data_IF_137260271957
#
_entry.id   IF_137260271957
#
_cell.length_a   1.000
_cell.length_b   1.000
_cell.length_c   1.000
_cell.angle_alpha   90.00
_cell.angle_beta   90.00
_cell.angle_gamma   90.00
#
_symmetry.space_group_name_H-M   'P 1'
#
loop_
_entity.id
_entity.type
_entity.pdbx_description
1 polymer ?
#
# COMPACT_ATOMS: atom_id res chain seq x y z
N UNK A 1 -25.72 44.80 -55.63
CA UNK A 1 -25.29 45.25 -54.28
C UNK A 1 -26.44 44.54 -53.66
N UNK A 2 -26.50 43.44 -52.96
CA UNK A 2 -27.72 42.68 -52.19
C UNK A 2 -28.31 43.80 -51.07
N UNK A 3 -29.00 43.95 -50.65
CA UNK A 3 -30.00 44.54 -49.73
C UNK A 3 -30.46 43.43 -48.68
N UNK A 4 -29.87 43.08 -47.91
CA UNK A 4 -30.63 41.68 -46.89
C UNK A 4 -31.18 42.74 -45.48
N UNK A 5 -32.45 42.88 -45.15
CA UNK A 5 -32.77 43.27 -44.13
C UNK A 5 -32.41 42.90 -43.23
N UNK A 6 -32.38 43.38 -42.16
CA UNK A 6 -32.26 43.09 -40.34
C UNK A 6 -33.57 43.05 -39.87
N UNK A 7 -34.03 42.36 -39.60
CA UNK A 7 -35.60 41.91 -38.82
C UNK A 7 -35.39 41.07 -37.56
N UNK A 8 -34.96 41.08 -36.06
CA UNK A 8 -35.80 40.59 -35.21
C UNK A 8 -36.20 39.03 -34.72
N UNK A 9 -34.75 38.52 -34.63
CA UNK A 9 -35.28 37.41 -33.62
C UNK A 9 -35.53 37.22 -32.03
N UNK A 10 -36.42 37.71 -31.63
CA UNK A 10 -36.47 37.88 -30.37
C UNK A 10 -36.12 35.84 -29.64
N UNK A 11 -35.47 36.13 -28.74
CA UNK A 11 -35.05 35.20 -28.15
C UNK A 11 -35.35 35.19 -26.57
N UNK A 12 -36.47 34.52 -25.96
CA UNK A 12 -37.10 34.38 -25.30
C UNK A 12 -36.16 33.66 -24.58
N UNK A 13 -35.90 34.29 -22.71
CA UNK A 13 -35.36 34.27 -21.73
C UNK A 13 -35.83 33.14 -20.55
N UNK A 14 -36.23 31.85 -21.29
CA UNK A 14 -36.77 31.17 -19.93
C UNK A 14 -35.85 31.33 -18.69
N UNK A 15 -35.74 32.07 -17.79
CA UNK A 15 -35.23 31.72 -16.76
C UNK A 15 -36.22 30.70 -15.79
N UNK A 16 -35.28 29.51 -15.78
CA UNK A 16 -35.99 27.65 -15.49
C UNK A 16 -35.03 28.08 -14.13
N UNK A 17 -35.82 28.49 -13.05
CA UNK A 17 -35.42 28.75 -11.71
C UNK A 17 -35.96 26.65 -11.19
N UNK A 18 -35.44 25.96 -11.55
CA UNK A 18 -35.20 24.79 -10.69
C UNK A 18 -35.28 24.35 -9.07
N UNK A 19 -35.87 24.62 -8.49
CA UNK A 19 -35.96 24.74 -7.12
C UNK A 19 -35.74 23.22 -7.06
N UNK A 20 -34.74 22.39 -7.28
CA UNK A 20 -34.36 21.01 -7.22
C UNK A 20 -33.65 20.93 -6.02
N UNK A 21 -34.59 20.20 -4.97
CA UNK A 21 -34.34 20.08 -3.45
C UNK A 21 -33.56 18.74 -3.83
N UNK A 22 -32.20 19.06 -3.05
CA UNK A 22 -31.35 18.04 -2.91
C UNK A 22 -31.55 16.59 -1.90
N UNK A 23 -31.27 15.73 -3.27
CA UNK A 23 -31.85 14.54 -2.81
C UNK A 23 -30.59 13.93 -2.12
N UNK A 24 -30.68 14.22 -0.94
CA UNK A 24 -29.35 13.47 0.18
C UNK A 24 -29.51 12.20 0.19
N UNK A 25 -28.79 11.43 -0.81
CA UNK A 25 -28.83 10.07 -1.18
C UNK A 25 -27.50 9.96 -0.04
N UNK A 26 -28.02 10.02 1.72
CA UNK A 26 -27.17 9.31 2.41
C UNK A 26 -27.33 7.86 2.75
N UNK A 27 -26.20 7.24 2.29
CA UNK A 27 -26.39 5.50 2.68
C UNK A 27 -26.76 5.49 4.04
N UNK A 28 -28.11 4.93 4.33
CA UNK A 28 -28.38 3.99 5.18
C UNK A 28 -26.79 3.60 6.39
N UNK A 29 -26.50 3.70 7.33
CA UNK A 29 -25.73 3.01 8.00
C UNK A 29 -26.73 1.91 9.16
N UNK A 30 -26.78 0.84 8.89
CA UNK A 30 -27.81 -0.10 9.08
C UNK A 30 -27.27 -1.25 9.46
N UNK A 31 -26.61 -1.86 10.47
CA UNK A 31 -26.43 -3.13 11.31
C UNK A 31 -27.65 -3.77 12.00
N UNK A 32 -28.14 -4.60 12.28
CA UNK A 32 -29.28 -5.56 13.18
C UNK A 32 -28.30 -5.90 14.43
N UNK A 33 -28.35 -5.32 15.19
CA UNK A 33 -28.75 -5.56 17.24
C UNK A 33 -28.12 -4.76 18.06
N UNK A 34 -29.11 -4.37 18.93
CA UNK A 34 -28.65 -3.29 19.93
C UNK A 34 -28.87 -1.96 19.64
N UNK A 35 -30.32 -1.66 20.26
CA UNK A 35 -30.51 0.16 20.30
C UNK A 35 -29.42 1.02 20.30
N UNK A 36 -29.70 1.66 19.28
CA UNK A 36 -28.50 2.73 18.53
C UNK A 36 -29.44 4.20 18.22
N UNK A 37 -29.89 4.69 18.16
CA UNK A 37 -30.45 5.89 17.54
C UNK A 37 -29.62 6.54 16.53
N UNK A 38 -29.97 6.74 15.13
CA UNK A 38 -29.25 6.84 13.88
C UNK A 38 -29.21 8.89 14.14
N UNK A 39 -28.34 8.72 14.00
CA UNK A 39 -27.48 10.38 13.51
C UNK A 39 -27.11 11.71 14.84
N UNK A 40 -25.94 12.30 14.54
CA UNK A 40 -25.54 13.34 14.68
C UNK A 40 -24.42 13.20 13.94
N UNK A 41 -24.00 13.76 12.67
CA UNK A 41 -22.37 13.72 12.47
C UNK A 41 -21.83 15.20 13.72
N UNK A 42 -21.50 15.31 14.63
CA UNK A 42 -20.77 16.01 15.71
C UNK A 42 -19.69 16.25 14.97
N UNK A 43 -19.75 17.76 14.41
CA UNK A 43 -18.69 18.57 14.33
C UNK A 43 -17.57 18.80 14.87
N UNK A 44 -18.05 18.47 16.64
CA UNK A 44 -17.09 18.11 17.73
C UNK A 44 -16.35 17.15 17.34
N UNK A 45 -14.82 16.95 17.49
CA UNK A 45 -13.96 16.18 17.36
C UNK A 45 -14.74 15.03 18.39
N UNK A 46 -13.80 14.02 18.02
CA UNK A 46 -13.64 12.76 18.87
C UNK A 46 -12.31 12.70 20.39
N UNK A 47 -13.30 12.84 21.41
CA UNK A 47 -12.88 11.99 22.55
C UNK A 47 -11.03 11.85 22.56
N UNK A 48 -10.98 10.43 21.83
CA UNK A 48 -9.96 9.39 21.67
C UNK A 48 -9.07 9.56 20.37
N UNK A 49 -9.48 11.02 19.79
CA UNK A 49 -8.68 11.08 18.86
C UNK A 49 -7.77 12.56 19.08
N UNK A 50 -7.89 12.96 20.42
CA UNK A 50 -6.61 14.28 20.37
C UNK A 50 -5.48 14.00 20.57
N UNK A 51 -4.88 14.64 20.06
CA UNK A 51 -3.53 14.21 19.98
C UNK A 51 -2.63 12.57 19.45
N UNK A 52 -4.03 12.71 18.78
CA UNK A 52 -3.66 10.93 17.42
C UNK A 52 -3.10 11.73 16.41
N UNK A 53 -2.06 10.57 15.99
CA UNK A 53 -1.48 11.50 14.53
C UNK A 53 -2.17 11.27 13.03
N UNK A 54 -3.21 10.23 13.54
CA UNK A 54 -4.33 10.52 12.29
C UNK A 54 -5.19 11.30 12.93
N UNK A 55 -5.45 12.13 13.69
CA UNK A 55 -6.55 13.02 13.77
C UNK A 55 -7.13 14.12 13.00
N UNK A 56 -6.39 14.69 12.47
CA UNK A 56 -6.41 15.78 11.26
C UNK A 56 -7.17 14.80 9.94
N UNK A 57 -6.83 13.82 9.75
CA UNK A 57 -7.32 12.99 8.64
C UNK A 57 -8.75 12.34 9.06
N UNK A 58 -8.85 11.71 10.76
CA UNK A 58 -10.45 11.15 10.76
C UNK A 58 -11.61 12.53 10.50
N UNK A 59 -10.60 13.74 11.53
CA UNK A 59 -11.86 14.83 10.51
C UNK A 59 -12.26 15.53 9.66
N UNK A 60 -11.31 15.03 8.56
CA UNK A 60 -11.00 14.86 7.10
C UNK A 60 -12.62 14.19 6.59
N UNK A 61 -12.26 12.71 7.11
CA UNK A 61 -12.81 12.00 6.58
C UNK A 61 -14.26 11.83 6.74
N UNK A 62 -14.28 12.47 8.32
CA UNK A 62 -16.47 12.82 8.94
C UNK A 62 -16.92 13.89 8.04
N UNK A 63 -15.94 14.78 7.81
CA UNK A 63 -16.66 16.32 7.35
C UNK A 63 -16.65 15.58 5.74
N UNK A 64 -16.12 14.58 5.45
CA UNK A 64 -16.67 13.80 3.88
C UNK A 64 -17.74 12.83 3.75
N UNK A 65 -17.30 12.41 4.70
CA UNK A 65 -19.19 11.63 4.98
C UNK A 65 -18.84 10.01 4.69
N UNK A 66 -17.18 9.36 4.55
CA UNK A 66 -17.60 8.28 4.56
C UNK A 66 -17.06 7.51 5.76
N UNK A 67 -16.59 7.90 6.83
CA UNK A 67 -16.63 7.42 8.20
C UNK A 67 -17.25 8.23 9.44
N UNK A 68 -17.64 7.27 10.05
CA UNK A 68 -18.42 7.91 11.49
C UNK A 68 -17.76 7.41 13.02
N UNK A 69 -17.88 8.08 14.06
CA UNK A 69 -17.84 7.50 15.08
C UNK A 69 -18.50 7.02 16.04
N UNK A 70 -18.51 6.40 17.02
CA UNK A 70 -19.92 6.02 18.00
C UNK A 70 -20.33 6.61 19.11
N UNK A 71 -21.42 6.48 19.31
CA UNK A 71 -22.51 7.24 20.07
C UNK A 71 -21.79 7.95 21.25
N UNK A 72 -20.74 6.91 21.55
CA UNK A 72 -20.16 6.89 23.12
C UNK A 72 -19.19 8.40 22.23
N UNK A 73 -19.05 8.92 21.52
CA UNK A 73 -18.22 9.99 21.36
C UNK A 73 -16.49 9.54 21.17
N UNK A 74 -16.66 8.42 20.60
CA UNK A 74 -15.34 7.77 20.59
C UNK A 74 -15.11 7.73 18.33
N UNK A 75 -13.78 7.73 18.28
CA UNK A 75 -13.84 6.63 17.24
C UNK A 75 -13.36 5.30 16.58
N UNK A 76 -12.61 4.67 18.26
CA UNK A 76 -11.70 4.00 18.41
C UNK A 76 -10.51 3.83 17.22
N UNK A 77 -9.24 4.99 17.07
CA UNK A 77 -8.82 5.04 15.71
C UNK A 77 -7.38 3.48 15.82
N UNK A 78 -7.32 3.23 16.99
CA UNK A 78 -5.97 2.27 17.31
C UNK A 78 -7.23 0.45 17.57
N UNK A 79 -8.61 0.67 16.81
CA UNK A 79 -8.85 -0.62 16.92
C UNK A 79 -8.59 -1.43 15.20
N UNK A 80 -8.63 -2.52 15.28
CA UNK A 80 -8.47 -3.14 14.49
C UNK A 80 -9.42 -3.36 13.11
N UNK A 81 -9.47 -3.32 11.56
CA UNK A 81 -10.46 -2.91 10.99
C UNK A 81 -10.23 -3.89 10.00
N UNK A 82 -11.75 -4.64 9.96
CA UNK A 82 -12.05 -6.13 8.96
C UNK A 82 -12.00 -5.73 7.66
N UNK A 83 -11.59 -6.52 7.19
CA UNK A 83 -11.66 -6.19 5.69
C UNK A 83 -13.31 -5.93 4.98
N UNK A 84 -14.46 -6.18 5.65
CA UNK A 84 -15.56 -5.68 5.13
C UNK A 84 -16.19 -4.11 5.59
N UNK A 85 -15.15 -3.73 7.06
CA UNK A 85 -15.27 -2.34 7.25
C UNK A 85 -14.56 -1.43 6.50
N UNK A 86 -13.21 -2.09 6.13
CA UNK A 86 -12.33 -1.29 5.10
C UNK A 86 -12.64 -1.01 3.68
N UNK A 87 -13.60 -1.89 2.86
CA UNK A 87 -13.73 -1.83 1.49
C UNK A 87 -15.34 -0.98 1.93
N UNK A 88 -16.41 -1.03 3.02
CA UNK A 88 -17.37 -0.14 3.20
C UNK A 88 -16.64 1.26 3.00
N UNK A 89 -15.75 1.67 3.75
CA UNK A 89 -15.02 2.88 3.99
C UNK A 89 -14.84 2.94 2.29
N UNK A 90 -13.87 2.73 2.07
CA UNK A 90 -13.42 2.67 0.23
C UNK A 90 -14.86 3.12 -0.46
N UNK A 91 -15.33 1.80 -0.46
CA UNK A 91 -16.22 2.40 -1.43
C UNK A 91 -17.22 3.60 -1.09
N UNK A 92 -17.52 4.22 0.06
CA UNK A 92 -17.59 5.22 0.64
C UNK A 92 -17.06 6.26 0.54
N UNK A 93 -16.20 6.46 0.40
CA UNK A 93 -15.03 7.37 -0.27
C UNK A 93 -15.04 7.81 -1.59
N UNK A 94 -14.85 7.25 -2.19
CA UNK A 94 -14.89 6.46 -3.77
C UNK A 94 -16.65 6.70 -4.37
N UNK A 95 -17.38 7.37 -3.15
CA UNK A 95 -19.14 6.90 -3.64
C UNK A 95 -19.24 6.35 -4.78
N UNK A 96 -19.05 5.46 -4.64
CA UNK A 96 -19.61 4.30 -5.78
C UNK A 96 -20.91 3.81 -5.26
N UNK A 97 -21.90 3.60 -6.44
CA UNK A 97 -23.27 3.13 -6.10
C UNK A 97 -23.26 1.59 -5.58
N UNK A 98 -23.91 1.76 -4.40
CA UNK A 98 -24.22 0.33 -3.76
C UNK A 98 -25.85 0.17 -4.23
N UNK A 99 -26.31 -1.43 -4.19
CA UNK A 99 -27.63 -1.79 -4.00
C UNK A 99 -27.73 -2.62 -3.02
N UNK A 100 -28.96 -2.43 -2.45
CA UNK A 100 -29.12 -2.71 -1.24
C UNK A 100 -29.32 -4.59 -1.64
N UNK A 101 -28.60 -5.10 -1.12
CA UNK A 101 -28.31 -6.87 -1.14
C UNK A 101 -29.62 -7.24 0.05
N UNK A 102 -30.01 -8.64 -0.25
CA UNK A 102 -30.83 -9.74 0.69
C UNK A 102 -29.27 -10.25 1.10
N UNK A 103 -28.97 -10.59 2.44
CA UNK A 103 -27.97 -11.92 2.73
C UNK A 103 -26.95 -10.49 3.41
N UNK A 104 -25.80 -11.02 3.87
CA UNK A 104 -24.61 -10.02 4.80
C UNK A 104 -24.18 -8.90 4.42
N UNK A 105 -24.28 -7.74 5.26
CA UNK A 105 -24.47 -6.42 5.69
C UNK A 105 -23.12 -5.76 4.59
N UNK A 106 -21.97 -6.49 4.24
CA UNK A 106 -21.12 -6.22 3.70
C UNK A 106 -21.21 -6.49 2.25
N UNK A 107 -21.93 -7.21 1.94
CA UNK A 107 -22.22 -7.63 0.15
C UNK A 107 -22.18 -6.34 -0.75
N UNK A 108 -23.23 -5.40 -0.76
CA UNK A 108 -23.40 -4.35 -1.40
C UNK A 108 -21.90 -3.47 -2.07
N UNK A 109 -21.06 -3.54 -0.65
CA UNK A 109 -19.81 -2.99 -1.13
C UNK A 109 -18.87 -3.72 -1.51
N UNK A 110 -18.85 -5.26 -1.46
CA UNK A 110 -17.93 -6.00 -2.66
C UNK A 110 -18.65 -5.83 -3.79
N UNK A 111 -19.91 -5.57 -4.32
CA UNK A 111 -20.31 -5.59 -5.35
C UNK A 111 -20.24 -4.65 -6.18
N UNK A 112 -20.15 -3.46 -5.23
CA UNK A 112 -19.65 -2.14 -5.80
C UNK A 112 -17.96 -1.90 -5.96
N UNK A 113 -17.16 -2.85 -4.97
CA UNK A 113 -15.77 -2.47 -5.70
C UNK A 113 -15.75 -3.34 -6.55
N UNK A 114 -16.23 -4.65 -6.65
CA UNK A 114 -15.70 -5.53 -7.97
C UNK A 114 -16.06 -4.45 -9.10
N UNK A 115 -17.42 -3.81 -9.11
CA UNK A 115 -17.97 -3.20 -10.57
C UNK A 115 -16.70 -2.29 -10.64
N UNK A 116 -15.99 -2.05 -9.85
CA UNK A 116 -14.87 -0.30 -9.97
C UNK A 116 -13.98 -0.77 -10.14
N UNK A 117 -13.85 -2.73 -10.19
CA UNK A 117 -12.24 -3.10 -10.46
C UNK A 117 -11.47 -3.05 -9.10
N UNK A 118 -11.91 -2.43 -8.28
CA UNK A 118 -11.20 -2.45 -6.61
C UNK A 118 -10.91 -3.56 -5.95
N UNK A 119 -11.74 -4.74 -6.15
CA UNK A 119 -11.88 -5.85 -5.62
C UNK A 119 -11.42 -7.29 -6.65
N UNK A 120 -11.07 -8.24 -5.88
CA UNK A 120 -11.47 -9.43 -7.08
C UNK A 120 -11.15 -10.24 -5.86
N UNK A 121 -11.58 -12.20 -6.02
CA UNK A 121 -11.39 -12.82 -5.48
C UNK A 121 -10.11 -13.75 -4.85
N UNK A 122 -9.02 -12.76 -4.87
CA UNK A 122 -7.87 -12.59 -5.09
C UNK A 122 -6.67 -12.80 -3.82
N UNK A 123 -7.54 -12.39 -2.61
CA UNK A 123 -7.27 -12.92 -1.00
C UNK A 123 -6.83 -13.89 -0.71
N UNK A 124 -5.72 -14.54 0.30
CA UNK A 124 -5.50 -15.92 0.50
C UNK A 124 -6.86 -16.42 1.79
N UNK A 125 -7.40 -15.05 2.37
CA UNK A 125 -8.60 -15.21 3.21
C UNK A 125 -9.90 -14.70 2.62
N UNK A 126 -10.77 -15.92 2.78
CA UNK A 126 -12.00 -15.49 2.30
C UNK A 126 -13.28 -15.27 3.35
N UNK A 127 -12.54 -14.32 4.70
CA UNK A 127 -13.30 -14.04 5.50
C UNK A 127 -13.27 -12.69 5.94
N UNK A 128 -14.76 -12.19 5.69
CA UNK A 128 -15.14 -10.45 5.56
C UNK A 128 -14.31 -10.15 7.34
N UNK A 129 -14.75 -10.50 8.32
CA UNK A 129 -14.82 -10.11 9.51
C UNK A 129 -13.40 -10.42 10.07
N UNK A 130 -12.98 -10.89 9.60
CA UNK A 130 -11.08 -10.36 10.11
C UNK A 130 -10.73 -9.64 10.12
N UNK A 131 -9.28 -9.04 10.66
CA UNK A 131 -8.75 -7.62 10.23
C UNK A 131 -8.16 -7.95 8.71
N UNK A 132 -8.16 -6.54 8.28
CA UNK A 132 -7.44 -6.89 7.00
C UNK A 132 -5.84 -6.96 7.01
N UNK A 133 -5.10 -7.53 6.37
CA UNK A 133 -3.65 -7.38 6.42
C UNK A 133 -3.28 -6.42 5.62
N UNK A 134 -2.53 -5.35 6.07
CA UNK A 134 -1.52 -4.40 5.43
C UNK A 134 -1.27 -4.75 3.67
N UNK A 135 -1.26 -5.67 3.35
CA UNK A 135 -0.92 -5.83 2.10
C UNK A 135 -2.15 -6.28 1.39
N UNK A 136 -3.11 -6.34 1.81
CA UNK A 136 -4.63 -6.39 1.28
C UNK A 136 -5.25 -5.10 1.21
N UNK A 137 -4.78 -4.83 2.18
CA UNK A 137 -4.81 -2.84 1.71
C UNK A 137 -4.51 -2.06 0.90
N UNK A 138 -3.03 -2.57 0.94
CA UNK A 138 -2.27 -1.98 -0.34
C UNK A 138 -2.91 -2.64 -1.80
N UNK A 139 -3.49 -3.62 -1.98
CA UNK A 139 -4.03 -4.35 -3.17
C UNK A 139 -5.01 -3.32 -3.37
N UNK A 140 -6.08 -3.41 -2.43
CA UNK A 140 -7.52 -2.19 -2.38
C UNK A 140 -7.16 -0.74 -3.04
N UNK A 141 -6.09 -0.76 -2.46
CA UNK A 141 -5.55 1.23 -2.61
C UNK A 141 -4.97 1.12 -4.24
N UNK A 142 -3.79 0.22 -4.49
CA UNK A 142 -3.50 0.36 -5.84
C UNK A 142 -4.64 0.61 -6.62
N UNK A 143 -5.53 -0.48 -6.12
CA UNK A 143 -6.40 -0.48 -7.33
C UNK A 143 -7.29 0.43 -7.71
N UNK A 144 -7.55 0.87 -6.60
CA UNK A 144 -8.91 2.14 -6.42
C UNK A 144 -7.57 3.46 -6.80
N UNK A 145 -6.86 3.73 -6.49
CA UNK A 145 -6.06 4.80 -6.49
C UNK A 145 -4.91 5.14 -7.87
N UNK A 146 -4.54 4.16 -8.01
CA UNK A 146 -3.52 4.29 -9.42
C UNK A 146 -3.51 3.48 -10.44
N UNK A 147 -3.69 4.79 -11.76
CA UNK A 147 -3.60 3.97 -13.14
C UNK A 147 -2.72 3.42 -13.38
N UNK A 148 -2.69 2.32 -14.29
CA UNK A 148 -1.94 2.21 -15.02
C UNK A 148 -0.78 0.70 -14.32
N UNK A 149 -1.38 0.19 -13.03
CA UNK A 149 -0.67 -0.78 -12.58
C UNK A 149 -1.75 -1.96 -13.20
N UNK A 150 -0.83 -3.48 -13.67
CA UNK A 150 -1.16 -4.22 -13.86
C UNK A 150 -1.99 -5.29 -13.04
N UNK A 151 -3.04 -6.09 -13.58
CA UNK A 151 -3.87 -6.34 -12.53
C UNK A 151 -3.53 -7.62 -12.13
N UNK A 152 -2.19 -8.69 -12.68
CA UNK A 152 -1.51 -9.82 -12.38
C UNK A 152 -0.96 -9.49 -11.41
N UNK A 153 -0.55 -8.10 -10.66
CA UNK A 153 0.12 -7.76 -9.47
C UNK A 153 0.01 -8.71 -8.84
N UNK A 154 0.68 -9.54 -7.72
CA UNK A 154 0.26 -9.88 -6.33
C UNK A 154 0.32 -8.97 -5.41
N UNK A 155 0.14 -9.15 -4.17
CA UNK A 155 -0.33 -8.79 -2.51
C UNK A 155 1.47 -7.76 -2.42
N UNK A 156 2.01 -8.44 -2.67
CA UNK A 156 3.75 -7.72 -2.25
C UNK A 156 3.97 -7.38 -3.14
N UNK A 157 3.69 -7.87 -4.17
CA UNK A 157 4.01 -5.92 -5.50
C UNK A 157 3.19 -4.93 -5.48
N UNK A 158 2.13 -5.51 -4.84
CA UNK A 158 0.72 -4.16 -4.54
C UNK A 158 1.11 -3.48 -3.61
N UNK A 159 2.06 -3.90 -2.64
CA UNK A 159 2.13 -3.25 -1.39
C UNK A 159 3.22 -2.15 -1.29
N UNK A 160 4.65 -2.89 -2.40
CA UNK A 160 5.83 -2.03 -2.93
C UNK A 160 5.07 -0.85 -3.93
N UNK A 161 4.10 -1.38 -4.50
CA UNK A 161 3.84 0.01 -5.56
C UNK A 161 3.02 1.40 -4.77
N UNK A 162 2.32 0.59 -3.45
CA UNK A 162 1.73 1.70 -2.42
C UNK A 162 2.42 2.30 -2.07
N UNK A 163 3.48 1.64 -0.98
CA UNK A 163 4.91 2.41 -0.79
C UNK A 163 5.17 3.49 -1.42
N UNK A 164 5.56 2.94 -2.95
CA UNK A 164 6.79 3.68 -3.57
C UNK A 164 5.90 4.95 -4.03
N UNK A 165 3.89 4.79 -4.23
CA UNK A 165 3.54 5.86 -4.14
C UNK A 165 3.14 7.01 -3.56
N UNK A 166 3.15 6.07 -2.12
CA UNK A 166 3.22 7.33 -0.92
C UNK A 166 1.88 7.25 -0.13
N UNK A 167 1.44 5.94 -0.88
CA UNK A 167 0.14 5.40 -0.44
C UNK A 167 0.19 4.89 1.27
N UNK A 168 0.89 3.74 1.14
CA UNK A 168 1.38 3.07 2.35
C UNK A 168 2.53 3.85 2.77
N UNK A 169 2.68 3.62 4.33
CA UNK A 169 3.93 4.30 5.05
C UNK A 169 4.90 3.08 5.90
N UNK A 170 5.83 3.25 6.36
CA UNK A 170 6.46 1.78 7.12
C UNK A 170 5.21 2.02 8.59
N UNK A 171 5.51 0.84 9.27
CA UNK A 171 4.97 1.14 10.64
C UNK A 171 6.32 1.48 11.31
N UNK A 172 7.40 1.45 11.14
CA UNK A 172 8.92 1.55 11.97
C UNK A 172 9.84 1.80 10.59
N UNK A 173 11.39 1.83 11.18
CA UNK A 173 12.71 1.96 10.47
C UNK A 173 13.10 0.96 9.72
N UNK A 174 12.28 0.95 8.09
CA UNK A 174 12.56 0.16 7.64
C UNK A 174 11.64 -1.16 7.37
N UNK A 175 10.43 -1.31 7.80
CA UNK A 175 9.23 -1.89 8.14
C UNK A 175 8.29 -1.84 7.20
N UNK A 176 7.52 -2.93 6.71
CA UNK A 176 6.85 -2.26 6.37
C UNK A 176 5.37 -3.45 6.69
N UNK A 177 5.95 -4.33 7.39
CA UNK A 177 4.76 -5.05 8.09
C UNK A 177 3.86 -5.74 6.99
N UNK A 178 4.12 -6.75 6.13
CA UNK A 178 3.07 -7.56 4.88
C UNK A 178 1.55 -8.07 5.65
N UNK A 179 1.86 -8.73 6.68
CA UNK A 179 1.09 -9.39 7.19
C UNK A 179 -0.06 -8.61 8.74
N UNK A 180 0.94 -7.62 8.92
CA UNK A 180 0.18 -6.94 10.57
C UNK A 180 -0.90 -6.48 10.20
N UNK A 181 -1.63 -6.36 11.11
CA UNK A 181 -3.01 -5.63 11.68
C UNK A 181 -2.68 -4.59 11.03
N UNK A 182 -4.13 -4.21 10.53
CA UNK A 182 -4.42 -2.63 10.42
C UNK A 182 -5.19 -1.93 11.58
N UNK A 183 -5.55 -0.68 11.65
CA UNK A 183 -6.37 -0.40 12.43
C UNK A 183 -6.96 1.08 11.86
N UNK A 184 -8.20 1.10 12.24
CA UNK A 184 -9.44 2.25 11.81
C UNK A 184 -8.83 3.47 11.14
N UNK A 185 -7.78 4.06 12.41
CA UNK A 185 -6.93 5.02 11.74
C UNK A 185 -6.04 5.00 10.22
N UNK A 186 -5.56 3.89 10.39
CA UNK A 186 -4.73 3.59 8.99
C UNK A 186 -5.41 3.37 7.87
N UNK A 187 -6.27 2.94 7.81
CA UNK A 187 -7.38 2.58 7.16
C UNK A 187 -7.66 4.10 6.54
N UNK A 188 -8.12 5.25 7.29
CA UNK A 188 -8.91 6.63 6.86
C UNK A 188 -7.62 7.33 6.31
N UNK A 189 -5.86 6.88 6.50
CA UNK A 189 -5.39 7.63 6.30
C UNK A 189 -4.60 6.92 4.89
N UNK A 190 -4.88 5.71 4.39
CA UNK A 190 -4.68 5.13 3.31
C UNK A 190 -6.09 5.66 2.72
N UNK A 191 -7.15 5.70 3.02
CA UNK A 191 -8.41 6.53 1.81
C UNK A 191 -8.00 7.44 1.76
N UNK A 192 -7.31 8.58 2.46
CA UNK A 192 -7.26 9.91 2.40
C UNK A 192 -6.39 10.45 1.22
N UNK A 193 -5.05 9.59 1.13
CA UNK A 193 -4.02 9.61 0.18
C UNK A 193 -4.59 9.05 -0.93
N UNK A 194 -5.41 8.02 -1.22
CA UNK A 194 -6.07 7.41 -2.66
C UNK A 194 -6.67 8.94 -3.15
N UNK A 195 -7.46 9.69 -2.45
CA UNK A 195 -8.25 10.60 -3.04
C UNK A 195 -7.48 12.01 -3.06
N UNK A 196 -6.16 11.84 -2.32
CA UNK A 196 -5.40 13.17 -2.74
C UNK A 196 -4.61 12.76 -4.19
N UNK A 197 -3.77 11.40 -4.42
CA UNK A 197 -3.81 11.17 -6.03
C UNK A 197 -4.41 11.39 -6.38
N UNK A 198 -5.87 11.24 -6.28
CA UNK A 198 -7.15 10.92 -7.50
C UNK A 198 -7.10 12.43 -7.77
N UNK A 199 -7.39 13.25 -6.78
CA UNK A 199 -6.85 14.64 -6.83
C UNK A 199 -6.05 15.18 -7.55
N UNK A 200 -4.66 14.54 -8.20
CA UNK A 200 -3.73 14.84 -8.66
C UNK A 200 -2.29 15.05 -7.80
N UNK A 201 -2.38 15.15 -6.65
CA UNK A 201 -1.75 15.29 -5.62
C UNK A 201 -0.53 14.47 -5.80
N UNK A 202 0.82 15.25 -5.56
CA UNK A 202 2.05 14.04 -4.65
C UNK A 202 1.66 13.59 -3.33
N UNK A 203 2.31 12.43 -3.18
CA UNK A 203 2.23 12.46 -1.87
C UNK A 203 3.76 12.44 -1.25
N UNK A 204 4.26 12.49 -0.47
CA UNK A 204 5.42 12.05 0.78
C UNK A 204 5.19 10.72 0.68
N UNK A 205 6.80 10.11 0.32
CA UNK A 205 6.89 8.90 0.07
C UNK A 205 7.68 8.12 1.37
N UNK A 206 7.40 7.52 2.05
CA UNK A 206 8.65 6.76 3.18
C UNK A 206 10.03 5.77 2.31
N UNK A 207 10.83 6.11 2.01
CA UNK A 207 12.35 5.56 1.57
C UNK A 207 12.32 4.21 1.74
N UNK A 208 12.64 4.25 2.80
CA UNK A 208 13.10 3.39 3.44
C UNK A 208 11.64 1.79 3.99
N UNK A 209 10.81 2.42 4.07
CA UNK A 209 9.41 1.48 3.67
C UNK A 209 9.44 1.07 2.73
N UNK A 210 9.26 2.23 1.22
CA UNK A 210 9.48 1.39 -0.25
C UNK A 210 10.63 0.61 -0.61
N UNK A 211 11.83 0.36 0.03
CA UNK A 211 12.68 -0.60 -0.23
C UNK A 211 12.65 -1.91 0.51
N UNK A 212 12.10 -1.74 1.83
CA UNK A 212 11.86 -2.93 2.73
C UNK A 212 10.54 -3.45 1.52
N UNK A 213 9.75 -2.98 1.26
CA UNK A 213 8.24 -3.62 0.05
C UNK A 213 9.02 -4.02 -0.96
N UNK A 214 10.35 -4.03 -1.48
CA UNK A 214 11.24 -3.73 -3.14
C UNK A 214 11.50 -5.27 -2.55
N UNK A 215 12.40 -5.24 -1.34
CA UNK A 215 13.08 -7.00 -0.94
C UNK A 215 11.77 -7.62 -0.60
N UNK A 216 10.57 -7.71 -0.27
CA UNK A 216 9.74 -8.17 -0.14
C UNK A 216 9.28 -8.82 -1.28
N UNK A 217 8.93 -8.15 -2.10
CA UNK A 217 8.49 -8.35 -3.75
C UNK A 217 9.79 -9.06 -4.15
N UNK A 218 10.32 -8.32 -4.48
CA UNK A 218 11.53 -8.47 -5.77
C UNK A 218 13.07 -9.36 -5.29
N UNK A 219 13.02 -9.45 -3.88
CA UNK A 219 14.50 -10.19 -3.26
C UNK A 219 15.60 -9.13 -3.12
N UNK A 220 15.22 -7.79 -3.41
CA UNK A 220 16.34 -7.06 -3.43
C UNK A 220 15.67 -5.36 -3.45
N UNK A 221 16.43 -4.58 -3.17
CA UNK A 221 16.01 -3.07 -2.86
C UNK A 221 17.15 -1.95 -3.94
N UNK A 222 17.85 -3.15 -5.15
CA UNK A 222 18.32 -2.19 -6.20
C UNK A 222 17.59 -1.28 -6.72
N UNK A 223 16.20 -1.08 -6.77
CA UNK A 223 16.01 -0.25 -7.87
C UNK A 223 15.11 0.98 -6.84
N UNK A 224 15.40 0.51 -5.70
CA UNK A 224 15.12 1.99 -4.62
C UNK A 224 16.38 2.81 -4.53
N UNK A 225 17.34 2.51 -4.57
CA UNK A 225 18.80 2.14 -3.90
C UNK A 225 19.75 2.94 -5.04
N UNK A 226 19.95 1.66 -6.19
CA UNK A 226 21.26 2.50 -7.28
C UNK A 226 20.74 3.53 -7.84
N UNK A 227 19.71 4.08 -8.29
CA UNK A 227 19.43 5.06 -8.87
C UNK A 227 20.15 5.99 -8.49
N UNK A 228 20.05 6.31 -7.06
CA UNK A 228 20.40 7.73 -6.56
C UNK A 228 21.94 8.23 -7.17
N UNK A 229 23.24 6.84 -7.39
CA UNK A 229 24.32 6.63 -7.49
C UNK A 229 24.97 6.55 -8.91
N UNK A 230 23.71 5.63 -9.72
CA UNK A 230 24.21 5.43 -10.92
C UNK A 230 23.05 5.49 -12.23
N UNK A 231 22.18 6.70 -11.78
CA UNK A 231 21.06 7.76 -12.69
C UNK A 231 20.24 5.91 -13.36
N UNK A 232 20.09 6.33 -14.61
CA UNK A 232 19.10 4.94 -15.67
C UNK A 232 20.25 4.40 -15.76
N UNK A 233 20.21 3.29 -16.54
CA UNK A 233 18.72 2.18 -16.46
C UNK A 233 18.29 1.75 -15.31
N UNK A 234 19.25 1.48 -14.10
CA UNK A 234 18.94 1.02 -12.96
C UNK A 234 17.74 0.90 -12.17
N UNK A 235 16.87 1.49 -12.41
CA UNK A 235 15.33 2.07 -12.48
C UNK A 235 14.55 0.71 -12.64
N UNK A 236 14.98 0.07 -13.83
CA UNK A 236 14.14 -1.14 -14.34
C UNK A 236 14.03 -2.43 -14.00
N UNK A 237 13.06 -3.12 -13.74
CA UNK A 237 12.71 -4.47 -13.14
C UNK A 237 13.24 -5.30 -14.34
N UNK A 238 13.99 -4.60 -15.51
CA UNK A 238 14.74 -6.07 -15.99
C UNK A 238 15.94 -6.37 -15.74
N UNK A 239 17.03 -5.56 -15.06
CA UNK A 239 18.36 -5.49 -14.49
C UNK A 239 17.60 -6.85 -13.49
N UNK A 240 17.05 -7.11 -12.85
CA UNK A 240 17.23 -8.16 -11.64
C UNK A 240 15.53 -8.77 -11.85
N UNK A 241 16.35 -10.49 -12.08
CA UNK A 241 15.42 -11.42 -12.03
C UNK A 241 15.51 -12.18 -10.88
N UNK A 242 14.87 -11.93 -9.84
CA UNK A 242 14.64 -13.04 -8.87
C UNK A 242 14.98 -14.28 -8.86
N UNK A 243 14.31 -14.68 -10.17
CA UNK A 243 14.25 -16.63 -10.40
C UNK A 243 15.62 -16.92 -10.55
N UNK A 244 17.05 -16.31 -11.18
CA UNK A 244 17.98 -16.34 -10.97
C UNK A 244 19.25 -16.35 -9.62
N UNK A 245 18.47 -16.20 -8.68
CA UNK A 245 19.00 -16.23 -7.30
C UNK A 245 18.95 -18.00 -6.64
N UNK A 246 19.22 -19.00 -7.74
CA UNK A 246 19.40 -20.31 -7.32
C UNK A 246 20.46 -20.79 -8.31
N UNK A 247 21.62 -21.48 -7.39
CA UNK A 247 23.03 -22.42 -8.14
C UNK A 247 22.73 -23.47 -7.98
N UNK A 248 22.79 -24.35 -8.66
CA UNK A 248 23.22 -25.87 -8.49
C UNK A 248 24.45 -26.57 -8.95
N UNK A 249 24.92 -27.39 -8.11
CA UNK A 249 25.85 -27.85 -8.23
C UNK A 249 26.46 -28.55 -9.39
N UNK A 250 27.80 -29.31 -9.80
CA UNK A 250 27.80 -30.08 -11.19
C UNK A 250 27.03 -31.03 -11.47
N UNK A 251 26.90 -31.90 -10.20
CA UNK A 251 25.99 -32.95 -10.68
C UNK A 251 24.63 -32.77 -10.23
N UNK A 252 24.14 -31.61 -9.99
CA UNK A 252 22.44 -31.50 -9.59
C UNK A 252 21.91 -31.91 -8.29
N UNK A 253 23.02 -32.08 -7.63
CA UNK A 253 22.54 -32.66 -6.38
C UNK A 253 22.16 -31.56 -5.42
N UNK A 254 23.12 -30.31 -5.12
CA UNK A 254 23.02 -29.83 -4.72
C UNK A 254 22.02 -28.67 -4.97
N UNK A 255 21.04 -27.54 -4.23
CA UNK A 255 20.52 -26.33 -5.19
C UNK A 255 20.40 -25.89 -3.78
N UNK A 256 21.52 -24.10 -4.10
CA UNK A 256 22.06 -22.92 -3.10
C UNK A 256 21.22 -22.29 -3.55
N UNK A 257 19.63 -21.65 -2.83
CA UNK A 257 19.07 -20.27 -3.16
C UNK A 257 19.79 -18.73 -2.34
N UNK A 258 19.82 -17.88 -3.28
CA UNK A 258 19.94 -16.80 -2.31
C UNK A 258 18.55 -16.51 -2.30
N UNK A 259 18.09 -16.09 -0.68
CA UNK A 259 16.88 -15.67 -0.31
C UNK A 259 16.56 -14.20 -0.46
N UNK A 260 18.08 -13.43 -0.79
CA UNK A 260 17.56 -11.72 -0.90
C UNK A 260 19.03 -11.15 -1.53
N UNK A 261 19.31 -10.22 -2.04
CA UNK A 261 20.46 -9.00 -2.45
C UNK A 261 19.68 -7.78 -2.01
N UNK A 262 21.04 -7.34 -0.63
CA UNK A 262 20.62 -6.03 -0.31
C UNK A 262 21.83 -5.17 -0.56
N UNK A 263 21.35 -3.85 -0.82
CA UNK A 263 21.89 -2.71 -1.25
C UNK A 263 21.88 -2.01 0.42
N UNK A 264 23.49 -2.09 0.93
CA UNK A 264 23.29 -1.15 2.70
C UNK A 264 23.98 0.09 1.33
N UNK A 265 22.89 1.39 2.09
CA UNK A 265 23.82 2.87 1.65
C UNK A 265 24.66 3.36 2.66
N UNK A 266 25.70 2.89 2.30
CA UNK A 266 26.77 3.87 3.76
C UNK A 266 26.80 5.10 4.09
N UNK A 267 26.62 6.00 2.94
CA UNK A 267 26.35 7.42 2.93
C UNK A 267 25.54 7.28 3.85
N UNK A 268 24.32 6.74 4.07
CA UNK A 268 22.65 7.20 4.48
C UNK A 268 23.32 6.53 6.14
N UNK A 269 23.50 7.48 7.28
CA UNK A 269 23.55 6.98 8.40
C UNK A 269 22.11 6.53 8.99
N UNK A 270 21.15 6.38 8.19
CA UNK A 270 19.49 6.12 8.71
C UNK A 270 19.25 5.09 8.20
N UNK A 271 19.90 4.45 6.84
CA UNK A 271 19.61 3.20 6.54
C UNK A 271 19.50 2.17 7.17
N UNK A 272 17.90 1.13 7.74
CA UNK A 272 18.13 0.35 8.20
C UNK A 272 18.43 -0.60 8.13
N UNK A 273 19.28 -1.21 6.72
CA UNK A 273 19.80 -2.59 6.60
C UNK A 273 21.44 -2.55 6.73
N UNK A 274 21.88 -1.46 7.36
CA UNK A 274 23.18 -1.44 8.24
C UNK A 274 23.48 -2.19 9.38
N UNK A 275 22.48 -2.63 10.17
CA UNK A 275 22.70 -3.73 11.69
C UNK A 275 23.04 -4.92 10.49
N UNK A 276 23.00 -5.08 9.16
CA UNK A 276 23.13 -6.66 8.41
C UNK A 276 24.66 -6.20 8.47
N UNK A 277 25.78 -5.60 8.06
CA UNK A 277 26.96 -5.62 8.49
C UNK A 277 27.41 -6.07 9.60
N UNK A 278 27.15 -5.44 11.02
CA UNK A 278 27.72 -5.65 12.21
C UNK A 278 28.09 -7.12 12.22
N UNK A 279 27.87 -7.92 12.00
CA UNK A 279 28.09 -9.51 11.84
C UNK A 279 29.52 -9.50 11.12
N UNK A 280 30.34 -8.43 10.15
CA UNK A 280 31.03 -8.76 9.19
C UNK A 280 32.13 -7.73 9.21
N UNK A 281 33.61 -7.87 9.12
CA UNK A 281 34.36 -6.99 9.19
C UNK A 281 34.67 -6.92 7.94
N UNK A 282 33.92 -5.63 7.28
CA UNK A 282 33.99 -5.09 6.49
C UNK A 282 35.96 -4.54 5.67
N UNK A 283 36.34 -5.06 4.92
CA UNK A 283 38.19 -4.53 3.93
C UNK A 283 37.75 -4.60 2.85
N UNK A 284 38.71 -3.82 2.77
CA UNK A 284 39.12 -4.06 0.89
C UNK A 284 40.12 -4.99 0.68
N UNK A 285 40.40 -5.78 -0.34
CA UNK A 285 41.24 -6.78 -0.48
C UNK A 285 41.99 -6.33 -1.76
N UNK A 286 43.55 -5.86 -1.90
CA UNK A 286 44.26 -5.17 -2.76
C UNK A 286 44.71 -7.00 -3.52
N UNK A 287 45.42 -6.87 -4.80
CA UNK A 287 46.04 -7.55 -5.49
C UNK A 287 46.81 -8.76 -4.05
N UNK A 288 47.63 -7.72 -3.45
CA UNK A 288 48.74 -7.98 -2.68
C UNK A 288 48.09 -8.22 -0.98
N UNK A 289 46.98 -8.56 -0.75
CA UNK A 289 46.29 -9.75 0.32
C UNK A 289 46.12 -8.00 1.28
N UNK A 290 46.49 -7.26 1.20
CA UNK A 290 47.05 -6.16 2.07
C UNK A 290 45.29 -5.34 2.75
N UNK A 291 44.64 -5.98 3.98
CA UNK A 291 43.30 -4.81 4.13
C UNK A 291 43.19 -3.86 5.02
N UNK A 292 42.77 -2.90 3.89
CA UNK A 292 42.26 -1.77 4.50
C UNK A 292 40.89 -1.83 5.56
N UNK A 293 41.15 -1.37 7.02
CA UNK A 293 39.55 -0.79 7.33
C UNK A 293 38.78 0.16 6.57
N UNK A 294 37.46 -0.35 6.34
CA UNK A 294 36.76 0.50 5.74
C UNK A 294 36.18 1.98 6.71
N UNK A 295 36.65 2.72 6.21
CA UNK A 295 36.59 4.23 6.42
C UNK A 295 35.26 5.15 5.33
N UNK A 296 35.13 4.52 4.61
CA UNK A 296 34.20 4.98 3.87
C UNK A 296 34.14 4.39 2.38
N UNK A 297 33.30 3.70 1.85
CA UNK A 297 33.31 3.15 0.86
C UNK A 297 31.31 3.06 0.64
N UNK A 298 31.22 4.21 -0.29
CA UNK A 298 29.46 4.67 -0.64
C UNK A 298 28.49 3.30 -0.28
N UNK A 299 28.60 2.08 -0.69
CA UNK A 299 27.96 1.45 -0.77
C UNK A 299 28.30 -0.10 -0.38
N UNK A 300 27.75 -0.75 -0.14
CA UNK A 300 27.78 -2.66 0.02
C UNK A 300 26.71 -3.15 -0.40
N UNK A 301 26.70 -4.16 -1.05
CA UNK A 301 25.87 -5.39 -1.38
C UNK A 301 26.17 -6.53 -0.32
N UNK A 302 24.86 -7.10 -0.25
CA UNK A 302 24.98 -8.29 0.82
C UNK A 302 24.02 -9.27 0.28
N UNK A 303 24.56 -10.65 -0.13
CA UNK A 303 23.86 -11.62 -0.54
C UNK A 303 23.40 -12.39 1.04
N UNK A 304 22.30 -12.53 0.87
CA UNK A 304 22.01 -13.35 2.22
C UNK A 304 21.46 -14.98 1.67
N UNK A 305 22.51 -15.95 1.80
CA UNK A 305 22.18 -16.80 1.57
C UNK A 305 20.91 -17.29 2.36
N UNK A 306 19.65 -18.46 1.79
CA UNK A 306 19.25 -19.70 3.20
C UNK A 306 19.19 -21.00 2.58
N UNK A 307 19.60 -21.77 3.72
CA UNK A 307 19.49 -23.08 3.08
C UNK A 307 20.09 -24.30 2.05
N UNK A 308 21.38 -24.46 2.50
CA UNK A 308 21.83 -25.53 1.99
C UNK A 308 20.66 -26.93 2.12
N UNK A 309 19.74 -27.17 1.23
CA UNK A 309 19.04 -28.29 1.19
C UNK A 309 19.54 -29.95 1.68
N UNK A 310 19.90 -30.09 2.85
CA UNK A 310 21.30 -31.26 3.38
C UNK A 310 20.45 -32.54 2.21
N UNK A 311 20.76 -32.54 1.70
CA UNK A 311 21.28 -34.24 0.92
C UNK A 311 22.76 -34.49 1.52
N UNK A 312 23.07 -34.27 2.25
CA UNK A 312 24.70 -34.81 2.98
C UNK A 312 24.12 -36.23 4.38
N UNK A 313 23.19 -36.60 4.25
CA UNK A 313 22.93 -37.86 4.70
C UNK A 313 22.98 -39.38 4.30
N UNK A 314 23.06 -38.98 3.11
CA UNK A 314 22.92 -40.00 2.37
C UNK A 314 24.88 -40.44 1.33
N UNK A 315 25.34 -39.77 1.06
CA UNK A 315 26.61 -39.75 0.63
C UNK A 315 27.67 -40.67 1.32
N UNK A 316 27.96 -41.69 0.66
CA UNK A 316 28.97 -42.62 1.35
C UNK A 316 30.25 -41.55 1.70
N UNK A 317 30.75 -41.39 2.68
CA UNK A 317 31.66 -41.00 2.63
C UNK A 317 33.48 -41.46 2.61
N UNK A 318 33.79 -41.69 1.24
CA UNK A 318 34.94 -42.23 0.14
C UNK A 318 34.70 -41.22 -0.87
N UNK A 319 35.12 -40.39 -1.30
CA UNK A 319 36.70 -40.83 -1.66
C UNK A 319 37.16 -39.37 -1.43
N UNK A 320 38.86 -39.48 -1.75
CA UNK A 320 40.11 -39.03 -1.30
C UNK A 320 40.25 -38.16 -2.24
#
# INVERSE_FOLDING_TARGET
MKKIGLGLLSAALAVNIFVGSAVSNAATFGGSDGAASTQSASTAGFKDTKGHWAEAAIKTAVAKGYVSGYTDGTFKPNAEVTRAEFLKMLVAAMKLDTVAANGSWYQPYVDAATKAGYYAKDFASTTWDKSIPRKEMATLAVRAGLTGYKKDYDTNRNLYEAAKNGIIQGVGKGEIAPDGVTTRASAVVVIERILDIKAGKTLATDKYATGAAEVLWHKTNILTTLPKYFGTPWSSEEYFDSSKLVSKSNDGVAVCTARQYVVVDLDDANDPNRNLLSQYKLGWYNADGVTFELNSTKMHMLLSVSTIQRLVENLPRTLA
#
